data_IF_367148046674
#
_entry.id   IF_367148046674
#
_cell.length_a   1.000
_cell.length_b   1.000
_cell.length_c   1.000
_cell.angle_alpha   90.00
_cell.angle_beta   90.00
_cell.angle_gamma   90.00
#
_symmetry.space_group_name_H-M   'P 1'
#
loop_
_entity.id
_entity.type
_entity.pdbx_description
1 polymer ?
#
# COMPACT_ATOMS: atom_id res chain seq x y z
N UNK A 1 40.01 -34.19 -24.85
CA UNK A 1 39.77 -32.71 -24.96
C UNK A 1 38.66 -32.16 -25.55
N UNK A 2 37.71 -31.61 -24.77
CA UNK A 2 37.74 -30.82 -23.91
C UNK A 2 37.04 -29.25 -24.12
N UNK A 3 36.31 -29.10 -24.51
CA UNK A 3 35.62 -27.70 -25.08
C UNK A 3 34.24 -27.48 -24.14
N UNK A 4 34.13 -27.67 -22.66
CA UNK A 4 32.81 -27.22 -22.08
C UNK A 4 32.83 -25.71 -22.48
N UNK A 5 31.39 -24.83 -23.74
CA UNK A 5 31.43 -24.13 -23.94
C UNK A 5 30.27 -23.85 -22.66
N UNK A 6 30.69 -22.63 -22.14
CA UNK A 6 29.72 -21.76 -21.53
C UNK A 6 28.50 -21.74 -20.87
N UNK A 7 28.72 -22.24 -19.57
CA UNK A 7 27.63 -21.71 -18.20
C UNK A 7 27.15 -20.05 -18.58
N UNK A 8 26.29 -19.91 -19.39
CA UNK A 8 25.02 -18.45 -19.32
C UNK A 8 24.47 -19.37 -17.88
N UNK A 9 25.10 -18.63 -17.01
CA UNK A 9 23.98 -18.60 -15.37
C UNK A 9 23.73 -17.24 -15.86
N UNK A 10 22.50 -17.19 -16.37
CA UNK A 10 21.30 -16.45 -16.32
C UNK A 10 21.53 -15.57 -14.75
N UNK A 11 22.08 -14.43 -15.12
CA UNK A 11 22.18 -13.22 -13.92
C UNK A 11 20.29 -13.18 -13.98
N UNK A 12 19.92 -14.20 -13.21
CA UNK A 12 17.95 -14.01 -12.97
C UNK A 12 18.51 -12.88 -11.70
N UNK A 13 18.13 -11.73 -11.93
CA UNK A 13 18.08 -10.93 -10.86
C UNK A 13 16.83 -11.00 -10.88
N UNK A 14 16.47 -11.26 -9.09
CA UNK A 14 15.63 -11.19 -8.48
C UNK A 14 14.21 -9.99 -9.16
N UNK A 15 13.46 -10.11 -9.58
CA UNK A 15 12.03 -9.63 -10.05
C UNK A 15 11.64 -8.59 -8.78
N UNK A 16 11.39 -7.33 -9.23
CA UNK A 16 10.64 -6.85 -7.99
C UNK A 16 9.65 -6.94 -7.66
N UNK A 17 9.15 -7.57 -7.86
CA UNK A 17 7.68 -8.62 -6.99
C UNK A 17 8.52 -9.52 -5.93
N UNK A 18 9.63 -10.14 -6.57
CA UNK A 18 10.56 -11.07 -5.51
C UNK A 18 10.65 -10.03 -4.59
N UNK A 19 11.42 -9.31 -4.74
CA UNK A 19 12.16 -8.02 -4.11
C UNK A 19 11.21 -7.20 -3.03
N UNK A 20 10.12 -6.96 -3.38
CA UNK A 20 9.31 -6.15 -2.81
C UNK A 20 8.58 -7.53 -1.58
N UNK A 21 8.53 -8.48 -2.14
CA UNK A 21 8.40 -9.76 -1.11
C UNK A 21 9.41 -9.82 -0.12
N UNK A 22 10.49 -10.41 -0.22
CA UNK A 22 11.56 -10.03 0.69
C UNK A 22 11.55 -8.85 1.57
N UNK A 23 11.75 -7.52 0.87
CA UNK A 23 11.68 -6.54 1.86
C UNK A 23 10.67 -6.59 2.63
N UNK A 24 9.45 -6.44 2.42
CA UNK A 24 8.19 -6.39 3.46
C UNK A 24 8.18 -7.35 3.99
N UNK A 25 8.53 -8.71 4.06
CA UNK A 25 8.77 -9.81 4.87
C UNK A 25 9.88 -9.47 6.19
N UNK A 26 11.17 -8.73 5.86
CA UNK A 26 12.18 -8.27 6.49
C UNK A 26 11.57 -7.56 7.75
N UNK A 27 10.37 -6.50 7.24
CA UNK A 27 10.33 -5.53 8.06
C UNK A 27 8.81 -5.73 8.30
N UNK A 28 8.13 -6.53 8.21
CA UNK A 28 6.64 -6.64 8.71
C UNK A 28 6.11 -7.92 8.70
N UNK A 29 5.13 -8.19 9.70
CA UNK A 29 3.96 -9.21 9.18
C UNK A 29 3.47 -9.46 7.96
N UNK A 30 3.58 -10.15 6.89
CA UNK A 30 3.50 -10.50 5.41
C UNK A 30 2.91 -11.88 5.02
N UNK A 31 1.82 -11.67 4.48
CA UNK A 31 0.76 -12.66 3.72
C UNK A 31 0.84 -12.61 2.58
N UNK A 32 1.63 -13.75 1.80
CA UNK A 32 1.01 -13.67 0.40
C UNK A 32 -0.15 -13.96 0.17
N UNK A 33 -0.56 -12.75 -1.12
CA UNK A 33 -2.21 -13.26 -1.69
C UNK A 33 -2.27 -14.19 -2.98
N UNK A 34 -3.27 -14.77 -3.36
CA UNK A 34 -3.08 -15.86 -4.66
C UNK A 34 -3.33 -14.83 -6.18
N UNK A 35 -3.44 -13.62 -6.03
CA UNK A 35 -3.46 -12.56 -7.10
C UNK A 35 -1.84 -11.91 -6.81
N UNK A 36 -1.19 -12.56 -6.25
CA UNK A 36 0.53 -11.91 -6.81
C UNK A 36 0.95 -10.74 -5.35
N UNK A 37 -0.46 -10.24 -4.75
CA UNK A 37 -0.21 -8.75 -4.00
C UNK A 37 0.58 -9.65 -2.80
N UNK A 38 0.92 -8.74 -1.74
CA UNK A 38 1.05 -8.67 -0.11
C UNK A 38 0.08 -8.37 0.50
N UNK A 39 0.06 -9.06 1.73
CA UNK A 39 -1.27 -8.09 2.52
C UNK A 39 -0.04 -7.90 4.06
N UNK A 40 0.48 -6.41 4.42
CA UNK A 40 1.21 -6.41 5.66
C UNK A 40 0.06 -5.51 6.19
N UNK A 41 0.63 -6.53 7.30
CA UNK A 41 0.37 -5.43 8.77
C UNK A 41 1.00 -4.73 9.55
N UNK A 42 0.58 -2.96 9.91
CA UNK A 42 1.26 -1.63 11.05
C UNK A 42 0.25 -1.53 11.64
N UNK A 43 0.81 -1.32 13.03
CA UNK A 43 0.04 -0.48 13.69
C UNK A 43 -1.69 -0.74 13.52
N UNK A 44 -1.94 -1.58 13.84
CA UNK A 44 -3.10 -2.13 13.39
C UNK A 44 -4.60 -1.76 12.22
N UNK A 45 -3.44 -1.37 11.11
CA UNK A 45 -3.35 -1.06 9.96
C UNK A 45 -2.99 -2.50 9.02
N UNK A 46 -4.32 -2.87 8.04
CA UNK A 46 -3.92 -3.63 6.57
C UNK A 46 -3.79 -3.21 5.54
N UNK A 47 -2.66 -3.42 4.97
CA UNK A 47 -1.64 -2.50 3.92
C UNK A 47 -1.72 -3.74 2.47
N UNK A 48 -2.23 -3.56 1.62
CA UNK A 48 -1.74 -4.46 0.27
C UNK A 48 -0.83 -3.84 -0.78
N UNK A 49 0.16 -4.57 -1.12
CA UNK A 49 1.51 -3.96 -1.68
C UNK A 49 1.15 -5.13 -2.68
N UNK A 50 1.28 -4.24 -4.16
CA UNK A 50 1.50 -5.07 -5.09
C UNK A 50 2.63 -4.43 -6.25
N UNK A 51 2.98 -5.09 -7.27
CA UNK A 51 4.17 -4.81 -8.17
C UNK A 51 2.75 -4.52 -9.79
N UNK A 52 3.25 -2.71 -10.12
CA UNK A 52 2.40 -2.87 -11.63
C UNK A 52 3.26 -2.35 -12.89
N UNK A 53 3.37 -3.17 -13.63
CA UNK A 53 4.01 -2.81 -14.71
C UNK A 53 2.94 -1.50 -16.00
N UNK A 54 3.36 -0.38 -15.52
CA UNK A 54 2.72 0.32 -16.25
C UNK A 54 3.33 0.79 -17.77
N UNK A 55 4.61 0.37 -17.95
CA UNK A 55 4.84 0.62 -19.67
C UNK A 55 6.26 -0.25 -18.91
N UNK A 56 7.22 -0.33 -20.23
CA UNK A 56 8.67 -1.12 -20.42
C UNK A 56 9.41 -0.23 -19.24
N UNK A 57 9.76 -0.65 -18.64
CA UNK A 57 11.17 -0.16 -17.39
C UNK A 57 10.29 1.22 -16.55
N UNK A 58 8.81 1.04 -16.42
CA UNK A 58 8.23 1.46 -15.51
C UNK A 58 7.04 1.12 -14.41
N UNK A 59 8.11 -0.08 -13.47
CA UNK A 59 7.68 -0.48 -12.56
C UNK A 59 7.01 0.22 -11.43
N UNK A 60 5.81 0.08 -10.73
CA UNK A 60 5.35 0.97 -9.70
C UNK A 60 4.97 0.26 -8.71
N UNK A 61 4.97 0.20 -7.29
CA UNK A 61 4.79 -0.77 -6.41
C UNK A 61 3.72 0.35 -6.21
N UNK A 62 2.18 -0.55 -5.96
CA UNK A 62 1.04 0.26 -5.40
C UNK A 62 0.77 -0.67 -3.97
N UNK A 63 0.65 0.92 -3.06
CA UNK A 63 0.53 0.34 -1.85
C UNK A 63 -1.30 1.42 -1.32
N UNK A 64 -1.77 0.10 -1.00
CA UNK A 64 -2.92 0.16 -0.49
C UNK A 64 -3.44 0.19 0.83
N UNK A 65 -3.37 1.22 1.71
CA UNK A 65 -3.46 0.69 3.42
C UNK A 65 -5.16 1.31 3.49
N UNK A 66 -5.65 0.52 4.58
CA UNK A 66 -7.44 0.63 5.05
C UNK A 66 -6.33 1.36 6.35
N UNK A 67 -7.31 2.49 6.66
CA UNK A 67 -7.25 3.13 7.75
C UNK A 67 -8.36 2.87 8.55
N UNK A 68 -9.57 3.10 7.78
CA UNK A 68 -10.86 2.89 8.93
C UNK A 68 -12.03 2.25 8.12
N UNK A 69 -12.97 1.33 8.88
CA UNK A 69 -13.77 1.25 8.17
C UNK A 69 -15.38 1.27 8.78
N UNK A 70 -16.82 1.23 7.69
CA UNK A 70 -17.75 1.44 8.94
C UNK A 70 -18.12 2.85 9.42
N UNK A 71 -17.48 3.89 9.38
CA UNK A 71 -17.20 5.35 10.04
C UNK A 71 -19.03 5.79 9.76
N UNK A 72 -18.93 6.33 10.57
CA UNK A 72 -20.76 7.48 10.47
C UNK A 72 -20.02 8.54 9.62
N UNK A 73 -20.70 8.72 8.29
CA UNK A 73 -20.41 9.98 7.65
C UNK A 73 -20.80 11.01 8.11
N UNK A 74 -20.24 11.76 8.60
CA UNK A 74 -20.54 13.37 9.36
C UNK A 74 -19.82 14.18 8.95
N UNK A 75 -19.88 15.32 9.18
CA UNK A 75 -19.14 16.90 8.90
C UNK A 75 -17.84 16.29 9.82
N UNK A 76 -17.49 16.22 11.03
CA UNK A 76 -16.29 15.53 11.38
C UNK A 76 -15.47 15.15 10.76
N UNK A 77 -15.64 13.63 10.10
CA UNK A 77 -15.06 12.83 9.60
C UNK A 77 -14.80 13.13 8.00
N UNK A 78 -15.17 13.93 7.70
CA UNK A 78 -14.99 15.05 6.18
C UNK A 78 -14.16 15.81 6.41
N UNK A 79 -14.17 16.77 7.27
CA UNK A 79 -12.94 17.93 8.07
C UNK A 79 -11.79 16.58 8.61
N UNK A 80 -12.00 15.77 9.27
CA UNK A 80 -10.39 15.04 9.41
C UNK A 80 -9.66 14.45 8.21
N UNK A 81 -10.56 14.06 7.33
CA UNK A 81 -9.92 13.51 6.04
C UNK A 81 -9.53 14.34 5.38
N UNK A 82 -10.11 15.72 5.52
CA UNK A 82 -9.72 16.89 4.37
C UNK A 82 -8.14 17.48 4.86
N UNK A 83 -8.57 17.41 6.00
CA UNK A 83 -7.05 18.30 6.74
C UNK A 83 -5.94 17.45 6.64
N UNK A 84 -6.36 15.47 6.91
CA UNK A 84 -4.97 14.61 6.63
C UNK A 84 -4.73 14.63 5.12
N UNK A 85 -5.86 14.77 4.40
CA UNK A 85 -5.59 14.88 3.12
C UNK A 85 -4.70 15.98 2.24
N UNK A 86 -4.46 16.81 2.64
CA UNK A 86 -3.98 18.05 2.49
C UNK A 86 -2.28 18.02 3.26
N UNK A 87 -2.04 17.19 4.46
CA UNK A 87 -1.22 17.42 5.21
C UNK A 87 -0.17 16.15 4.57
N UNK A 88 -0.52 15.11 4.34
CA UNK A 88 -0.17 13.91 3.33
C UNK A 88 0.61 13.86 2.46
N UNK A 89 1.90 14.05 2.64
CA UNK A 89 3.29 13.91 1.59
C UNK A 89 3.79 12.65 0.37
N UNK A 90 2.78 11.67 1.38
CA UNK A 90 3.45 10.29 0.96
C UNK A 90 2.15 9.54 0.51
N UNK A 91 1.18 9.75 -0.46
CA UNK A 91 -0.32 9.09 -1.25
C UNK A 91 -0.91 9.97 -0.87
N UNK A 92 -2.71 9.63 -1.22
CA UNK A 92 -3.77 9.92 -1.17
C UNK A 92 -4.29 9.55 -0.60
N UNK A 93 -4.97 10.24 0.71
CA UNK A 93 -6.45 10.14 1.71
C UNK A 93 -7.53 9.79 0.96
N UNK A 94 -8.54 8.94 0.93
CA UNK A 94 -9.70 8.88 0.14
C UNK A 94 -10.52 8.47 0.88
N UNK A 95 -11.94 9.14 1.01
CA UNK A 95 -13.33 8.83 1.77
C UNK A 95 -14.03 8.14 0.84
N UNK A 96 -14.30 6.84 1.09
CA UNK A 96 -15.06 6.07 0.32
C UNK A 96 -17.01 5.64 0.74
N UNK A 97 -17.98 6.16 0.41
CA UNK A 97 -19.58 6.34 1.13
C UNK A 97 -20.05 4.97 0.77
N UNK A 98 -20.17 4.53 1.73
CA UNK A 98 -20.98 2.87 1.94
C UNK A 98 -22.84 3.77 2.37
N UNK A 99 -23.07 2.90 1.72
CA UNK A 99 -24.71 3.29 1.52
C UNK A 99 -25.55 3.67 0.88
N UNK A 100 -27.22 3.00 0.95
CA UNK A 100 -27.93 3.04 -0.68
C UNK A 100 -28.15 4.73 -0.24
N UNK A 101 -28.93 5.34 -1.19
CA UNK A 101 -29.31 6.54 -1.70
C UNK A 101 -31.09 6.35 -1.72
N UNK A 102 -31.26 5.04 -1.57
CA UNK A 102 -32.58 4.47 -1.68
C UNK A 102 -33.35 4.08 -0.25
N UNK A 103 -34.40 4.93 0.37
CA UNK A 103 -35.57 4.48 0.90
C UNK A 103 -35.50 3.68 2.26
N UNK A 104 -34.39 3.59 3.22
CA UNK A 104 -34.63 3.72 4.43
C UNK A 104 -33.61 4.14 5.31
N UNK A 105 -33.59 4.30 6.77
CA UNK A 105 -33.14 5.06 7.56
C UNK A 105 -32.03 4.14 8.29
N UNK A 106 -31.07 4.52 6.94
CA UNK A 106 -29.83 3.73 7.37
C UNK A 106 -28.82 4.97 7.14
N UNK A 107 -27.95 4.95 8.37
CA UNK A 107 -27.05 5.79 8.29
C UNK A 107 -26.01 5.48 7.44
N UNK A 108 -25.53 6.64 6.80
CA UNK A 108 -24.19 6.64 5.68
C UNK A 108 -23.37 5.92 6.32
N UNK A 109 -22.33 5.50 5.75
CA UNK A 109 -21.13 5.04 6.49
C UNK A 109 -20.20 5.38 5.36
N UNK A 110 -18.63 5.19 5.65
CA UNK A 110 -17.87 5.92 4.61
C UNK A 110 -16.58 4.65 5.56
N UNK A 111 -15.59 4.77 3.99
CA UNK A 111 -14.51 3.83 4.79
C UNK A 111 -13.37 5.35 4.27
N UNK A 112 -11.99 4.79 4.84
CA UNK A 112 -10.95 5.86 4.61
C UNK A 112 -9.92 4.68 4.30
N UNK A 113 -9.14 5.37 3.15
CA UNK A 113 -8.10 4.69 2.77
C UNK A 113 -7.04 5.12 2.40
N UNK A 114 -5.41 4.97 2.11
CA UNK A 114 -4.60 5.90 2.11
C UNK A 114 -3.74 5.26 0.58
N UNK A 115 -3.74 5.47 -0.46
CA UNK A 115 -3.04 5.07 -1.31
C UNK A 115 -1.57 5.45 -1.94
N UNK A 116 -1.07 5.06 -2.42
CA UNK A 116 0.42 5.34 -2.46
C UNK A 116 0.74 4.90 -3.91
N UNK A 117 1.08 5.06 -5.43
CA UNK A 117 1.78 4.39 -6.13
C UNK A 117 3.22 5.03 -6.28
N UNK A 118 4.28 4.50 -6.34
CA UNK A 118 5.77 5.28 -7.02
C UNK A 118 6.65 4.14 -7.10
N UNK A 119 7.54 4.82 -8.46
CA UNK A 119 8.54 3.22 -9.06
C UNK A 119 9.54 3.14 -7.84
N UNK A 120 9.36 1.79 -7.85
CA UNK A 120 10.43 1.31 -7.44
C UNK A 120 12.04 0.67 -8.08
N UNK A 121 11.76 0.98 -9.30
CA UNK A 121 13.19 1.14 -10.42
C UNK A 121 14.41 1.62 -10.02
N UNK A 122 15.31 1.42 -9.41
CA UNK A 122 16.53 2.17 -8.77
C UNK A 122 16.37 2.11 -7.46
N UNK A 123 15.41 2.13 -6.31
CA UNK A 123 15.56 2.07 -5.02
C UNK A 123 16.19 1.08 -4.47
N UNK A 124 17.33 0.91 -3.54
CA UNK A 124 17.64 0.12 -3.04
C UNK A 124 16.32 -0.51 -2.36
N UNK A 125 16.85 -2.08 -1.82
CA UNK A 125 15.97 -2.92 -0.67
C UNK A 125 15.62 -1.74 0.78
N UNK A 126 16.53 -1.50 1.42
CA UNK A 126 16.71 -0.47 2.45
C UNK A 126 15.40 0.52 2.14
N UNK A 127 16.21 1.60 1.56
CA UNK A 127 15.11 2.69 0.72
C UNK A 127 13.78 2.55 0.49
N UNK A 128 13.39 0.72 -0.41
CA UNK A 128 12.43 0.91 -0.52
C UNK A 128 11.38 0.59 0.88
N UNK A 129 12.03 -0.33 1.51
CA UNK A 129 11.75 -0.36 3.33
C UNK A 129 11.33 0.66 4.17
N UNK A 130 12.11 1.54 3.62
CA UNK A 130 11.96 2.95 4.48
C UNK A 130 10.79 3.71 3.91
N UNK A 131 10.55 3.79 2.60
CA UNK A 131 9.46 4.24 1.60
C UNK A 131 7.97 3.58 2.55
N UNK A 132 7.91 1.83 2.21
CA UNK A 132 6.79 1.67 2.70
C UNK A 132 6.83 1.45 4.21
N UNK A 133 7.70 1.67 4.79
CA UNK A 133 7.23 2.16 6.51
C UNK A 133 6.72 3.62 6.49
N UNK A 134 7.38 4.39 5.93
CA UNK A 134 6.84 5.50 6.11
C UNK A 134 5.51 6.12 5.52
N UNK A 135 4.75 5.35 4.53
CA UNK A 135 3.32 5.44 4.01
C UNK A 135 2.74 4.73 5.12
N UNK A 136 2.86 3.74 5.67
CA UNK A 136 2.15 2.68 6.18
C UNK A 136 1.96 3.72 7.52
N UNK A 137 3.05 4.46 8.54
CA UNK A 137 3.32 4.97 9.98
C UNK A 137 2.39 6.50 9.34
N UNK A 138 2.65 7.07 8.38
CA UNK A 138 1.47 8.40 7.92
C UNK A 138 0.32 7.82 8.12
N UNK A 139 -0.32 6.95 7.90
CA UNK A 139 -1.51 6.01 7.86
C UNK A 139 -2.11 5.63 9.06
N UNK A 140 -1.39 4.80 9.48
CA UNK A 140 -1.37 5.05 11.02
C UNK A 140 -1.46 5.97 11.80
N UNK A 141 -0.69 7.43 12.00
CA UNK A 141 -1.10 8.14 12.71
C UNK A 141 -2.45 8.56 12.13
N UNK A 142 -2.78 8.91 11.01
CA UNK A 142 -4.28 9.55 10.30
C UNK A 142 -5.50 8.49 10.97
N UNK A 143 -5.19 7.03 11.36
CA UNK A 143 -6.06 6.24 11.64
C UNK A 143 -6.32 6.39 13.34
N UNK A 144 -5.48 6.44 14.15
CA UNK A 144 -5.31 7.26 15.48
C UNK A 144 -6.36 8.67 15.50
N UNK A 145 -6.10 9.38 14.41
CA UNK A 145 -7.27 10.67 14.17
C UNK A 145 -7.97 10.44 14.10
N UNK A 146 -8.23 9.43 13.50
CA UNK A 146 -9.73 9.22 13.19
C UNK A 146 -10.90 8.71 13.92
N UNK A 147 -10.20 7.44 15.02
CA UNK A 147 -10.78 6.60 15.87
C UNK A 147 -10.61 6.81 17.65
N UNK A 148 -9.41 8.17 17.57
CA UNK A 148 -9.74 9.19 19.17
C UNK A 148 -10.70 10.15 18.99
#
# INVERSE_FOLDING_TARGET
MGLSGGLERGDSGMSLQQRLAAVAEAILPTTHEDDGSLTVQHDGTFSSLRVVTIAEGLDMVALTQMLAWDLPLDAKLRATVGEHAHQTLLGTISLTEKGAATGGNSRKQADVLLRYNFPAAGLTDEALGTLILMVLSTGADVRRALLG
#
